data_IF_310639127599
#
_entry.id   IF_310639127599
#
_cell.length_a   1.000
_cell.length_b   1.000
_cell.length_c   1.000
_cell.angle_alpha   90.00
_cell.angle_beta   90.00
_cell.angle_gamma   90.00
#
_symmetry.space_group_name_H-M   'P 1'
#
loop_
_entity.id
_entity.type
_entity.pdbx_description
1 polymer ?
#
# COMPACT_ATOMS: atom_id res chain seq x y z
N UNK A 1 10.75 -1.47 -21.58
CA UNK A 1 10.17 -0.65 -19.93
C UNK A 1 10.89 -1.74 -19.03
N UNK A 2 11.90 -1.44 -17.95
CA UNK A 2 12.52 -2.62 -17.10
C UNK A 2 11.28 -2.95 -16.32
N UNK A 3 10.94 -4.71 -15.99
CA UNK A 3 10.13 -4.99 -15.07
C UNK A 3 10.64 -4.83 -13.95
N UNK A 4 10.52 -4.14 -12.99
CA UNK A 4 10.62 -4.44 -11.23
C UNK A 4 10.22 -5.92 -10.99
N UNK A 5 11.27 -6.50 -10.25
CA UNK A 5 10.95 -8.15 -9.41
C UNK A 5 10.41 -7.72 -7.84
N UNK A 6 9.23 -8.40 -7.84
CA UNK A 6 8.88 -8.19 -6.38
C UNK A 6 9.33 -8.10 -5.23
N UNK A 7 10.60 -8.21 -5.13
CA UNK A 7 12.21 -8.00 -4.08
C UNK A 7 11.99 -6.87 -4.13
N UNK A 8 12.71 -5.81 -5.32
CA UNK A 8 12.32 -4.42 -5.37
C UNK A 8 11.80 -3.72 -5.59
N UNK A 9 10.23 -4.24 -6.05
CA UNK A 9 9.22 -3.15 -5.73
C UNK A 9 8.94 -3.23 -3.66
N UNK A 10 9.01 -3.82 -3.32
CA UNK A 10 8.93 -4.75 -2.07
C UNK A 10 9.78 -3.49 -1.33
N UNK A 11 11.43 -3.38 -1.89
CA UNK A 11 12.54 -2.64 -1.25
C UNK A 11 11.71 -1.37 -1.23
N UNK A 12 11.70 -0.80 -2.48
CA UNK A 12 11.21 0.59 -3.09
C UNK A 12 10.03 1.06 -1.52
N UNK A 13 9.07 -0.34 -1.52
CA UNK A 13 7.99 0.29 -0.25
C UNK A 13 8.20 0.69 0.48
N UNK A 14 9.81 0.03 1.31
CA UNK A 14 9.99 -0.16 2.66
C UNK A 14 10.20 1.45 2.63
N UNK A 15 11.35 1.81 2.15
CA UNK A 15 11.46 2.64 1.96
C UNK A 15 11.21 4.18 1.98
N UNK A 16 9.87 4.07 1.67
CA UNK A 16 8.56 5.41 2.00
C UNK A 16 8.04 4.71 3.15
N UNK A 17 7.63 3.63 3.17
CA UNK A 17 6.93 3.71 4.45
C UNK A 17 7.30 3.47 5.75
N UNK A 18 8.93 3.73 5.87
CA UNK A 18 9.32 4.40 7.04
C UNK A 18 9.60 5.30 7.50
N UNK A 19 8.62 6.42 6.56
CA UNK A 19 8.46 7.89 6.78
C UNK A 19 7.10 8.09 7.97
N UNK A 20 6.18 6.75 7.48
CA UNK A 20 5.44 7.00 8.65
C UNK A 20 5.45 5.99 10.15
N UNK A 21 4.94 6.49 10.90
CA UNK A 21 4.95 6.33 12.72
C UNK A 21 3.26 5.64 12.99
N UNK A 22 3.62 5.20 14.13
CA UNK A 22 2.40 4.62 14.97
C UNK A 22 1.59 3.43 14.27
N UNK A 23 -0.07 3.75 14.47
CA UNK A 23 -1.03 2.71 13.90
C UNK A 23 -1.02 2.76 12.07
N UNK A 24 -0.98 3.96 11.36
CA UNK A 24 -0.46 4.07 10.07
C UNK A 24 0.66 3.57 9.90
N UNK A 25 1.38 3.75 10.50
CA UNK A 25 2.97 2.14 10.16
C UNK A 25 2.35 1.12 9.98
N UNK A 26 1.94 0.55 11.09
CA UNK A 26 1.40 -1.21 11.21
C UNK A 26 0.68 -1.82 9.98
N UNK A 27 -0.33 -0.34 10.02
CA UNK A 27 -1.31 -0.79 8.08
C UNK A 27 -0.44 -1.20 7.18
N UNK A 28 0.51 0.39 6.54
CA UNK A 28 1.60 0.11 6.21
C UNK A 28 2.07 -1.47 5.92
N UNK A 29 2.83 -1.40 7.32
CA UNK A 29 3.58 -2.52 7.12
C UNK A 29 2.70 -4.17 6.74
N UNK A 30 1.61 -4.51 7.18
CA UNK A 30 0.61 -5.11 6.93
C UNK A 30 0.75 -5.34 5.22
N UNK A 31 0.13 -4.16 5.12
CA UNK A 31 -0.23 -3.96 3.72
C UNK A 31 0.74 -4.06 2.38
N UNK A 32 2.12 -4.21 3.23
CA UNK A 32 3.91 -4.69 2.39
C UNK A 32 4.07 -6.20 2.03
N UNK A 33 3.47 -6.70 3.44
CA UNK A 33 3.93 -7.97 3.65
C UNK A 33 2.70 -8.75 2.47
N UNK A 34 1.55 -8.41 2.21
CA UNK A 34 0.48 -9.29 1.23
C UNK A 34 0.73 -8.30 -0.77
N UNK A 35 1.34 -7.48 -0.52
CA UNK A 35 1.56 -6.28 -1.87
C UNK A 35 2.14 -7.82 -2.63
N UNK A 36 0.96 -7.14 -4.26
CA UNK A 36 0.48 -6.82 -4.96
C UNK A 36 -0.82 -6.99 -4.20
N UNK A 37 -1.19 -8.19 -3.06
CA UNK A 37 -2.76 -8.73 -3.34
C UNK A 37 -3.47 -7.37 -2.28
N UNK A 38 -4.87 -6.94 -2.77
CA UNK A 38 -5.32 -5.95 -2.08
C UNK A 38 -6.44 -7.01 -0.86
N UNK A 39 -6.39 -6.08 0.57
CA UNK A 39 -6.79 -6.94 1.08
C UNK A 39 -8.34 -6.25 2.36
N UNK A 40 -9.01 -6.73 2.63
CA UNK A 40 -10.46 -6.26 2.89
C UNK A 40 -10.10 -5.23 4.73
N UNK A 41 -11.51 -4.17 5.07
CA UNK A 41 -11.37 -3.95 6.26
C UNK A 41 -11.66 -4.95 7.01
N UNK A 42 -12.64 -6.20 7.03
CA UNK A 42 -12.30 -7.10 8.15
C UNK A 42 -11.07 -7.69 7.98
N UNK A 43 -10.23 -8.10 7.19
CA UNK A 43 -8.97 -8.46 7.51
C UNK A 43 -7.86 -7.56 7.71
N UNK A 44 -7.53 -6.46 7.56
CA UNK A 44 -7.11 -5.37 8.44
C UNK A 44 -7.56 -5.15 9.97
N UNK A 45 -8.55 -4.83 10.34
CA UNK A 45 -9.17 -5.09 11.91
C UNK A 45 -8.66 -6.42 12.75
N UNK A 46 -8.89 -7.14 11.99
CA UNK A 46 -8.49 -8.50 12.77
C UNK A 46 -6.90 -8.79 13.08
N UNK A 47 -5.95 -8.40 11.94
CA UNK A 47 -4.92 -8.87 11.82
C UNK A 47 -4.18 -7.27 12.45
N UNK A 48 -4.54 -6.05 13.13
CA UNK A 48 -4.43 -5.00 13.94
C UNK A 48 -4.31 -4.73 15.09
N UNK A 49 -5.88 -5.60 15.88
CA UNK A 49 -6.91 -5.69 16.59
C UNK A 49 -7.26 -4.42 16.71
N UNK A 50 -7.60 -3.61 15.86
CA UNK A 50 -8.83 -2.56 15.81
C UNK A 50 -10.34 -2.78 15.89
N UNK A 51 -10.59 -1.69 17.14
CA UNK A 51 -11.92 -2.14 17.35
C UNK A 51 -12.30 -0.88 17.07
N UNK A 52 -13.86 -1.05 16.05
CA UNK A 52 -14.36 0.39 15.92
C UNK A 52 -14.30 1.52 14.69
N UNK A 53 -15.01 1.58 14.19
CA UNK A 53 -14.72 1.90 13.22
C UNK A 53 -14.05 3.58 12.65
N UNK A 54 -14.43 4.39 13.82
CA UNK A 54 -13.71 5.97 14.11
C UNK A 54 -11.68 5.28 13.75
N UNK A 55 -11.15 4.49 14.80
CA UNK A 55 -9.70 4.04 14.66
C UNK A 55 -9.74 3.22 13.41
N UNK A 56 -10.49 2.50 12.78
CA UNK A 56 -9.89 2.20 11.18
C UNK A 56 -9.76 3.51 10.35
N UNK A 57 -11.14 4.42 10.60
CA UNK A 57 -11.11 5.14 9.43
C UNK A 57 -10.08 6.60 9.77
N UNK A 58 -9.89 6.59 11.13
CA UNK A 58 -8.85 7.64 11.56
C UNK A 58 -7.29 7.12 10.89
N UNK A 59 -6.84 5.84 10.64
CA UNK A 59 -6.05 5.04 10.34
C UNK A 59 -5.45 5.39 9.01
N UNK A 60 -6.75 4.58 8.10
CA UNK A 60 -6.72 4.98 6.94
C UNK A 60 -6.70 6.08 6.46
N UNK A 61 -7.19 7.30 6.66
CA UNK A 61 -6.61 8.96 6.54
C UNK A 61 -5.33 8.95 6.55
N UNK A 62 -4.56 8.91 7.96
CA UNK A 62 -3.48 8.99 8.05
C UNK A 62 -2.69 8.08 7.35
N UNK A 63 -2.40 7.20 6.97
CA UNK A 63 -2.08 6.59 5.53
C UNK A 63 -2.72 6.09 3.95
N UNK A 64 -3.35 7.34 3.92
CA UNK A 64 -3.95 7.29 1.99
C UNK A 64 -3.00 7.90 1.32
N UNK A 65 -2.19 8.47 1.52
CA UNK A 65 -1.46 9.01 0.92
C UNK A 65 -0.94 7.69 -0.05
N UNK A 66 -0.44 6.72 0.63
CA UNK A 66 -0.05 5.35 0.36
C UNK A 66 -1.14 4.31 -0.37
N UNK A 67 -2.10 4.52 -0.09
CA UNK A 67 -3.46 3.49 0.03
C UNK A 67 -3.97 3.79 -1.60
N UNK A 68 -4.04 2.97 -2.54
CA UNK A 68 -4.99 3.22 -3.42
C UNK A 68 -6.63 2.24 -2.68
N UNK A 69 -7.77 2.33 -3.03
CA UNK A 69 -9.26 1.86 -2.78
C UNK A 69 -9.42 1.45 -3.74
N UNK A 70 -9.43 0.00 -4.30
CA UNK A 70 -9.80 -0.88 -5.02
C UNK A 70 -11.64 -1.21 -5.27
N UNK A 71 -12.53 0.16 -4.99
CA UNK A 71 -13.98 -0.55 -4.90
C UNK A 71 -14.53 -0.84 -5.93
N UNK A 72 -14.50 -2.46 -5.90
CA UNK A 72 -15.54 -3.29 -6.53
C UNK A 72 -16.98 -2.72 -5.35
N UNK A 73 -17.48 -1.74 -5.93
CA UNK A 73 -19.35 -2.02 -5.83
C UNK A 73 -19.81 -2.98 -6.82
N UNK A 74 -19.35 -3.88 -6.82
CA UNK A 74 -21.01 -4.81 -7.13
C UNK A 74 -21.47 -5.24 -5.64
N UNK A 75 -22.34 -4.90 -5.59
CA UNK A 75 -22.95 -4.92 -4.88
C UNK A 75 -23.18 -6.10 -3.21
N UNK A 76 -22.47 -6.26 -3.50
CA UNK A 76 -22.34 -7.80 -2.36
C UNK A 76 -20.59 -8.05 -1.75
N UNK A 77 -19.88 -7.04 -2.68
CA UNK A 77 -18.27 -7.39 -2.62
C UNK A 77 -17.48 -6.08 -1.56
N UNK A 78 -16.77 -6.79 -0.24
CA UNK A 78 -16.20 -5.79 0.62
C UNK A 78 -15.13 -4.97 -0.15
N UNK A 79 -15.12 -3.87 0.23
CA UNK A 79 -14.11 -2.36 -0.09
C UNK A 79 -12.58 -3.72 0.30
N UNK A 80 -11.89 -3.37 -0.74
CA UNK A 80 -10.37 -3.87 -1.22
C UNK A 80 -9.69 -2.43 -1.31
N UNK A 81 -8.70 -2.53 -0.40
CA UNK A 81 -7.94 -2.06 0.12
C UNK A 81 -6.13 -2.34 -0.17
N UNK A 82 -5.27 -1.41 -0.68
CA UNK A 82 -4.01 -2.23 -1.53
C UNK A 82 -3.27 -1.02 -1.16
N UNK A 83 -1.81 -1.12 -1.20
CA UNK A 83 -0.62 -0.07 -1.34
C UNK A 83 -0.45 0.50 -2.90
N UNK A 84 -0.85 1.96 -2.77
CA UNK A 84 -0.57 2.36 -4.43
C UNK A 84 0.48 1.91 -5.27
N UNK A 85 0.79 2.25 -6.37
CA UNK A 85 1.53 1.46 -7.16
C UNK A 85 2.26 2.87 -7.91
N UNK A 86 1.91 4.09 -7.68
CA UNK A 86 2.91 5.17 -7.52
C UNK A 86 4.27 5.75 -7.52
N UNK A 87 4.94 4.57 -6.20
CA UNK A 87 6.41 4.97 -6.25
C UNK A 87 6.61 3.79 -7.01
N UNK A 88 6.09 2.44 -7.45
CA UNK A 88 6.86 1.52 -8.06
C UNK A 88 6.54 2.46 -9.48
N UNK A 89 5.88 2.91 -9.74
CA UNK A 89 6.20 3.51 -11.50
C UNK A 89 6.76 4.67 -11.50
N UNK A 90 7.15 5.56 -10.41
CA UNK A 90 8.18 6.67 -9.96
C UNK A 90 9.41 5.89 -10.25
N UNK A 91 9.88 4.83 -9.83
CA UNK A 91 10.71 4.35 -9.59
C UNK A 91 11.84 3.57 -11.06
N UNK A 92 10.67 3.23 -11.74
CA UNK A 92 10.45 2.53 -13.06
C UNK A 92 10.90 3.34 -13.87
N UNK A 93 10.25 4.49 -13.85
CA UNK A 93 10.40 5.93 -14.83
C UNK A 93 11.76 6.14 -14.71
N UNK A 94 12.41 6.55 -12.84
CA UNK A 94 13.31 6.93 -12.97
C UNK A 94 14.46 6.04 -13.45
N UNK A 95 14.59 4.55 -13.73
CA UNK A 95 15.12 3.67 -14.04
C UNK A 95 15.23 3.63 -15.84
N UNK A 96 14.27 4.08 -16.48
CA UNK A 96 14.11 4.50 -17.70
C UNK A 96 15.30 5.62 -18.12
N UNK A 97 15.27 6.34 -17.42
CA UNK A 97 15.59 8.13 -17.59
C UNK A 97 17.46 8.00 -17.23
N UNK A 98 17.71 7.42 -15.83
CA UNK A 98 18.75 6.90 -16.07
C UNK A 98 19.41 6.07 -17.13
N UNK A 99 18.98 5.26 -17.93
CA UNK A 99 19.11 4.26 -19.06
C UNK A 99 19.68 4.84 -20.40
N UNK A 100 18.09 5.49 -20.34
CA UNK A 100 18.35 6.63 -21.25
C UNK A 100 19.81 7.71 -21.25
N UNK A 101 20.31 8.02 -20.30
CA UNK A 101 21.19 8.99 -20.24
C UNK A 101 22.45 8.34 -19.95
N UNK A 102 22.70 7.30 -20.17
CA UNK A 102 23.96 6.57 -20.00
C UNK A 102 24.44 5.66 -21.56
#
# INVERSE_FOLDING_TARGET
MKILKQSEKQQILARHITLANGRPRELLDLMQKVYPTPISKAYICQQLSMHGEYAFRSVLRNASIFIDIDAINETDKPTMYRLGNQYIQSAQIRIIFQIMAS
#
